data_IF_393781835881
#
_entry.id   IF_393781835881
#
_cell.length_a   1.000
_cell.length_b   1.000
_cell.length_c   1.000
_cell.angle_alpha   90.00
_cell.angle_beta   90.00
_cell.angle_gamma   90.00
#
_symmetry.space_group_name_H-M   'P 1'
#
loop_
_entity.id
_entity.type
_entity.pdbx_description
1 polymer ?
#
# COMPACT_ATOMS: atom_id res chain seq x y z
N UNK A 1 -18.70 6.95 4.71
CA UNK A 1 -19.20 6.90 3.30
C UNK A 1 -20.60 7.77 2.99
N UNK A 2 -21.58 7.88 4.26
CA UNK A 2 -22.75 8.85 3.65
C UNK A 2 -22.73 10.58 3.59
N UNK A 3 -20.99 11.04 4.40
CA UNK A 3 -20.72 12.55 4.38
C UNK A 3 -20.35 12.40 3.36
N UNK A 4 -19.46 11.79 2.58
CA UNK A 4 -18.16 12.31 0.94
C UNK A 4 -18.93 11.59 0.16
N UNK A 5 -20.06 10.30 0.40
CA UNK A 5 -19.44 9.40 -1.03
C UNK A 5 -18.15 9.63 -1.77
N UNK A 6 -17.26 8.85 -0.96
CA UNK A 6 -15.64 8.80 -1.11
C UNK A 6 -15.46 9.95 -2.33
N UNK A 7 -16.04 11.01 -2.57
CA UNK A 7 -15.97 12.32 -3.68
C UNK A 7 -14.33 13.06 -3.08
N UNK A 8 -13.12 12.82 -3.73
CA UNK A 8 -12.23 13.03 -3.66
C UNK A 8 -12.14 15.07 -3.02
N UNK A 9 -12.69 15.62 -3.67
CA UNK A 9 -12.77 17.38 -3.99
C UNK A 9 -13.88 17.74 -2.23
N UNK A 10 -15.04 16.93 -1.99
CA UNK A 10 -15.48 16.79 -0.62
C UNK A 10 -14.34 16.72 0.34
N UNK A 11 -13.67 15.35 0.36
CA UNK A 11 -12.68 15.02 0.94
C UNK A 11 -11.63 16.23 0.93
N UNK A 12 -10.98 16.61 0.17
CA UNK A 12 -10.05 17.77 0.23
C UNK A 12 -10.36 19.22 0.67
N UNK A 13 -11.94 19.79 0.95
CA UNK A 13 -12.66 21.01 1.34
C UNK A 13 -13.15 20.59 2.61
N UNK A 14 -13.29 19.33 3.03
CA UNK A 14 -13.49 18.89 4.76
C UNK A 14 -12.34 19.42 5.74
N UNK A 15 -12.66 20.49 6.73
CA UNK A 15 -12.23 20.97 7.82
C UNK A 15 -11.20 19.41 8.30
N UNK A 16 -9.96 19.45 8.91
CA UNK A 16 -8.99 18.73 9.51
C UNK A 16 -9.72 17.74 10.34
N UNK A 17 -10.52 18.28 11.25
CA UNK A 17 -10.94 17.87 12.20
C UNK A 17 -12.34 17.06 11.81
N UNK A 18 -12.63 17.50 11.09
CA UNK A 18 -14.34 16.65 10.68
C UNK A 18 -13.66 15.67 10.07
N UNK A 19 -12.28 15.67 9.20
CA UNK A 19 -11.78 14.53 8.66
C UNK A 19 -11.44 13.50 9.57
N UNK A 20 -10.63 14.13 10.57
CA UNK A 20 -10.44 13.27 11.97
C UNK A 20 -11.58 12.15 12.22
N UNK A 21 -12.56 13.46 12.62
CA UNK A 21 -13.73 12.31 13.26
C UNK A 21 -14.66 10.80 12.01
N UNK A 22 -14.56 11.57 11.26
CA UNK A 22 -14.53 10.28 9.95
C UNK A 22 -13.94 9.07 9.59
N UNK A 23 -12.85 9.47 9.93
CA UNK A 23 -11.76 8.06 9.72
C UNK A 23 -11.59 7.98 11.35
N UNK A 24 -11.81 8.13 12.37
CA UNK A 24 -11.61 7.78 13.46
C UNK A 24 -11.48 6.40 14.05
N UNK A 25 -12.14 5.34 13.17
CA UNK A 25 -12.33 3.93 13.42
C UNK A 25 -10.82 3.07 13.13
N UNK A 26 -10.10 4.33 12.46
CA UNK A 26 -8.88 3.70 11.32
C UNK A 26 -7.62 3.40 12.24
N UNK A 27 -7.29 3.83 13.62
CA UNK A 27 -6.57 4.64 14.63
C UNK A 27 -5.61 4.92 13.82
N UNK A 28 -4.61 5.79 14.52
CA UNK A 28 -3.90 6.79 13.99
C UNK A 28 -4.02 7.82 13.07
N UNK A 29 -5.66 7.96 13.37
CA UNK A 29 -6.75 8.91 12.39
C UNK A 29 -6.11 10.34 12.27
N UNK A 30 -5.32 10.87 13.17
CA UNK A 30 -4.99 12.16 13.23
C UNK A 30 -3.48 12.44 12.05
N UNK A 31 -2.78 11.46 11.91
CA UNK A 31 -1.95 11.93 10.75
C UNK A 31 -2.12 10.89 9.42
N UNK A 32 -3.28 9.88 9.93
CA UNK A 32 -3.62 9.66 8.50
C UNK A 32 -4.55 10.68 8.05
N UNK A 33 -5.61 11.64 8.62
CA UNK A 33 -6.32 12.66 8.06
C UNK A 33 -5.42 13.60 7.70
N UNK A 34 -3.73 14.29 8.27
CA UNK A 34 -3.31 14.88 7.65
C UNK A 34 -2.66 14.40 5.79
N UNK A 35 -1.94 12.64 6.41
CA UNK A 35 -1.91 12.33 4.76
C UNK A 35 -2.55 12.58 3.76
N UNK A 36 -3.60 12.09 4.08
CA UNK A 36 -5.30 12.21 3.07
C UNK A 36 -5.62 13.71 2.40
N UNK A 37 -5.21 14.68 3.46
CA UNK A 37 -5.42 16.00 3.03
C UNK A 37 -4.26 16.50 1.79
N UNK A 38 -2.84 16.26 2.59
CA UNK A 38 -1.75 15.64 2.16
C UNK A 38 -1.31 15.87 0.50
N UNK A 39 -1.98 14.14 0.18
CA UNK A 39 -1.96 13.76 -0.78
C UNK A 39 -3.18 14.04 -1.85
N UNK A 40 -4.15 14.40 -1.64
CA UNK A 40 -5.21 14.93 -2.07
C UNK A 40 -5.10 16.11 -2.34
N UNK A 41 -4.28 17.08 -2.25
CA UNK A 41 -3.76 18.27 -2.29
C UNK A 41 -2.83 18.47 -3.84
N UNK A 42 -1.99 17.40 -3.53
CA UNK A 42 -1.38 17.12 -4.49
C UNK A 42 -1.94 16.13 -5.65
N UNK A 43 -2.71 15.74 -5.65
CA UNK A 43 -3.42 15.00 -6.68
C UNK A 43 -4.25 16.38 -7.53
N UNK A 44 -4.95 16.94 -6.87
CA UNK A 44 -5.81 18.35 -7.10
C UNK A 44 -5.03 19.00 -7.93
N UNK A 45 -3.49 19.32 -7.83
CA UNK A 45 -2.62 20.48 -8.04
C UNK A 45 -2.49 19.43 -9.70
N UNK A 46 -2.98 18.44 -10.02
CA UNK A 46 -2.67 17.43 -11.17
C UNK A 46 -4.19 17.16 -11.74
N UNK A 47 -4.80 17.57 -11.25
CA UNK A 47 -6.50 17.88 -12.14
C UNK A 47 -7.16 16.13 -11.62
N UNK A 48 -6.04 15.41 -10.53
CA UNK A 48 -6.62 14.14 -10.21
C UNK A 48 -6.77 12.93 -12.27
N UNK A 49 -5.74 13.37 -12.29
CA UNK A 49 -5.23 12.92 -13.83
C UNK A 49 -4.14 11.79 -14.04
N UNK A 50 -4.35 10.67 -13.22
CA UNK A 50 -3.73 9.58 -12.57
C UNK A 50 -3.01 9.29 -13.66
N UNK A 51 -3.14 9.20 -15.26
CA UNK A 51 -2.71 8.92 -16.38
C UNK A 51 -1.59 9.83 -17.03
N UNK A 52 -1.97 11.47 -16.30
CA UNK A 52 -1.11 12.23 -16.78
C UNK A 52 0.24 12.24 -15.86
N UNK A 53 -0.37 12.06 -14.56
CA UNK A 53 0.29 12.22 -13.59
C UNK A 53 1.53 11.02 -13.76
N UNK A 54 1.22 9.42 -14.12
CA UNK A 54 1.96 8.70 -13.88
C UNK A 54 3.04 9.03 -15.59
N UNK A 55 2.69 9.69 -16.96
CA UNK A 55 3.47 9.79 -17.76
C UNK A 55 4.64 10.64 -16.77
N UNK A 56 3.94 12.14 -16.40
CA UNK A 56 4.44 13.45 -16.57
C UNK A 56 6.09 12.70 -15.43
N UNK A 57 5.74 12.06 -14.13
CA UNK A 57 6.71 11.62 -13.65
C UNK A 57 7.69 10.54 -13.60
N UNK A 58 7.02 9.59 -14.67
CA UNK A 58 7.37 8.41 -14.63
C UNK A 58 8.45 7.42 -13.64
N UNK A 59 9.47 6.90 -14.08
CA UNK A 59 10.63 6.42 -12.93
C UNK A 59 10.48 6.96 -11.98
N UNK A 60 10.35 8.48 -11.79
CA UNK A 60 10.39 8.79 -10.67
C UNK A 60 9.32 9.13 -9.94
N UNK A 61 7.90 8.64 -9.93
CA UNK A 61 7.16 8.45 -9.49
C UNK A 61 6.72 8.52 -7.66
N UNK A 62 7.69 7.33 -7.70
CA UNK A 62 8.05 6.90 -6.40
C UNK A 62 8.35 8.23 -5.20
N UNK A 63 9.89 8.41 -5.86
CA UNK A 63 10.15 9.56 -5.36
C UNK A 63 9.89 11.01 -5.07
N UNK A 64 8.53 11.47 -5.91
CA UNK A 64 7.98 12.04 -5.98
C UNK A 64 6.96 12.15 -4.81
N UNK A 65 6.26 11.15 -4.84
CA UNK A 65 5.42 10.37 -3.55
C UNK A 65 5.51 10.64 -2.45
N UNK A 66 6.88 10.44 -2.24
CA UNK A 66 7.45 9.98 -1.15
C UNK A 66 8.03 11.84 -0.11
N UNK A 67 8.12 12.59 -1.11
CA UNK A 67 8.24 13.81 -0.71
C UNK A 67 6.56 14.46 -0.22
N UNK A 68 5.40 13.85 -0.04
CA UNK A 68 4.39 14.08 0.08
C UNK A 68 4.44 13.91 1.62
N UNK A 69 3.82 15.06 2.18
CA UNK A 69 3.81 14.74 4.19
C UNK A 69 2.58 13.88 4.39
N UNK A 70 3.24 12.14 5.05
CA UNK A 70 2.77 11.64 6.27
C UNK A 70 2.23 10.45 4.42
N UNK A 71 2.87 10.14 3.64
CA UNK A 71 3.47 9.13 2.50
C UNK A 71 4.55 8.74 2.33
N UNK A 72 4.37 7.40 3.39
CA UNK A 72 5.54 6.64 3.52
C UNK A 72 6.22 5.09 2.27
N UNK A 73 7.29 4.79 2.32
CA UNK A 73 7.15 3.53 1.39
C UNK A 73 6.21 3.26 0.77
N UNK A 74 5.51 1.89 1.94
CA UNK A 74 4.37 1.09 2.09
C UNK A 74 3.00 1.90 1.02
N UNK A 75 3.05 3.22 1.45
CA UNK A 75 2.05 4.19 0.94
C UNK A 75 1.91 4.37 -0.72
N UNK A 76 3.49 4.94 -0.98
CA UNK A 76 4.15 4.90 -2.33
C UNK A 76 4.00 3.99 -3.09
N UNK A 77 4.52 2.75 -2.72
CA UNK A 77 3.80 1.20 -3.46
C UNK A 77 3.17 0.90 -3.51
N UNK A 78 1.95 1.18 -2.86
CA UNK A 78 0.80 1.07 -2.82
C UNK A 78 -0.48 1.70 -3.92
N UNK A 79 -0.03 2.87 -3.77
CA UNK A 79 -0.63 4.27 -4.89
C UNK A 79 0.10 3.95 -6.36
N UNK A 80 1.11 3.15 -6.26
CA UNK A 80 2.03 3.20 -7.77
C UNK A 80 1.15 1.83 -8.46
N UNK A 81 0.91 0.95 -7.40
CA UNK A 81 0.57 -0.33 -8.47
C UNK A 81 -1.20 -0.41 -8.37
N UNK A 82 -1.67 0.45 -7.57
CA UNK A 82 -3.12 0.23 -7.66
C UNK A 82 -4.23 1.28 -8.26
N UNK A 83 -3.28 2.77 -8.11
CA UNK A 83 -3.71 4.26 -8.73
C UNK A 83 -3.03 4.45 -10.04
N UNK A 84 -1.59 4.08 -10.35
CA UNK A 84 -0.87 4.76 -11.09
C UNK A 84 -0.70 3.96 -11.96
N UNK A 85 -1.05 2.23 -11.77
CA UNK A 85 -0.86 1.60 -12.55
C UNK A 85 0.70 1.11 -12.95
N UNK A 86 1.63 1.19 -12.51
CA UNK A 86 3.12 0.65 -12.01
C UNK A 86 3.12 -0.56 -11.67
N UNK A 87 3.91 -1.11 -11.61
CA UNK A 87 4.73 -1.94 -11.02
C UNK A 87 6.01 -2.18 -9.84
N UNK A 88 5.61 -2.75 -8.77
CA UNK A 88 6.45 -2.47 -7.04
C UNK A 88 6.04 -3.73 -6.80
N UNK A 89 7.38 -4.07 -5.55
CA UNK A 89 6.84 -5.50 -4.80
C UNK A 89 6.28 -4.56 -3.35
N UNK A 90 5.52 -4.97 -2.79
CA UNK A 90 4.82 -4.17 -1.32
C UNK A 90 4.91 -5.04 -0.27
N UNK A 91 6.52 -5.04 0.66
CA UNK A 91 6.73 -5.90 1.45
C UNK A 91 5.17 -5.61 2.68
N UNK A 92 4.24 -5.83 2.57
CA UNK A 92 3.48 -4.97 3.75
C UNK A 92 3.91 -6.08 5.12
N UNK A 93 3.16 -5.69 6.34
CA UNK A 93 3.10 -6.37 7.67
C UNK A 93 3.24 -8.04 7.10
N UNK A 94 2.06 -8.35 6.58
CA UNK A 94 1.97 -9.61 6.24
C UNK A 94 2.50 -10.29 4.81
N UNK A 95 3.57 -9.82 3.91
CA UNK A 95 4.48 -10.09 3.16
C UNK A 95 5.74 -10.12 4.02
N UNK A 96 6.03 -9.18 5.05
CA UNK A 96 7.24 -9.76 5.47
C UNK A 96 7.07 -10.84 6.63
N UNK A 97 5.98 -11.18 7.14
CA UNK A 97 6.04 -12.41 7.99
C UNK A 97 6.08 -13.75 7.10
N UNK A 98 5.28 -13.38 6.05
CA UNK A 98 5.06 -15.06 5.13
C UNK A 98 6.90 -14.93 4.95
N UNK A 99 7.47 -14.03 4.36
CA UNK A 99 9.37 -14.22 3.61
C UNK A 99 9.75 -14.69 4.74
N UNK A 100 9.35 -13.95 5.96
CA UNK A 100 10.60 -14.70 7.52
C UNK A 100 10.11 -16.04 7.66
N UNK A 101 9.11 -16.62 7.28
CA UNK A 101 8.51 -18.18 7.54
C UNK A 101 9.12 -18.98 6.10
N UNK A 102 9.50 -18.27 5.19
CA UNK A 102 10.39 -18.83 4.04
C UNK A 102 11.75 -18.72 4.09
N UNK A 103 12.28 -18.40 5.47
CA UNK A 103 13.75 -18.09 5.84
C UNK A 103 14.34 -16.94 5.07
N UNK A 104 14.02 -15.82 4.64
CA UNK A 104 14.53 -14.52 4.08
C UNK A 104 14.83 -13.43 5.54
N UNK A 105 16.20 -13.06 4.97
CA UNK A 105 16.53 -11.99 6.14
C UNK A 105 15.92 -10.48 5.57
N UNK A 106 16.02 -9.65 7.03
CA UNK A 106 15.76 -8.41 6.78
C UNK A 106 14.46 -8.50 6.76
N UNK A 107 14.35 -9.30 7.21
CA UNK A 107 11.81 -9.38 7.08
C UNK A 107 11.40 -8.69 8.53
N UNK A 108 12.15 -7.56 8.92
CA UNK A 108 11.58 -7.08 9.75
C UNK A 108 11.52 -5.45 9.71
N UNK A 109 12.48 -4.89 8.29
CA UNK A 109 12.06 -4.23 7.72
C UNK A 109 11.69 -3.68 6.57
N UNK A 110 10.74 -3.16 5.69
CA UNK A 110 9.92 -2.83 4.77
C UNK A 110 11.60 -2.39 4.00
N UNK A 111 11.86 -1.38 4.05
CA UNK A 111 12.82 -0.91 2.88
C UNK A 111 13.91 -1.97 2.51
N UNK A 112 14.50 -2.73 4.10
CA UNK A 112 15.65 -3.97 3.80
C UNK A 112 15.20 -5.11 2.72
N UNK A 113 13.61 -5.47 3.46
CA UNK A 113 13.17 -6.58 1.98
C UNK A 113 12.93 -6.14 0.71
N UNK A 114 12.62 -4.85 0.93
CA UNK A 114 12.40 -4.01 -1.05
C UNK A 114 13.99 -3.94 -1.56
N UNK A 115 14.84 -3.94 -0.73
CA UNK A 115 15.97 -3.61 -1.55
C UNK A 115 16.29 -5.17 -2.22
N UNK A 116 16.17 -6.30 -1.22
CA UNK A 116 16.58 -7.63 -1.23
C UNK A 116 15.76 -8.32 -2.56
N UNK A 117 14.69 -7.63 -2.55
CA UNK A 117 13.51 -8.45 -3.36
C UNK A 117 13.00 -7.66 -4.78
N UNK A 118 13.03 -7.64 -5.91
CA UNK A 118 12.26 -7.26 -6.92
C UNK A 118 11.40 -8.09 -7.92
N UNK A 119 10.36 -7.66 -8.12
CA UNK A 119 9.21 -8.46 -8.78
C UNK A 119 10.43 -8.62 -10.35
N UNK A 120 10.12 -10.19 -10.74
CA UNK A 120 9.96 -9.96 -12.16
C UNK A 120 10.25 -9.39 -13.36
N UNK A 121 10.66 -9.18 -13.63
CA UNK A 121 10.44 -8.05 -15.07
C UNK A 121 9.46 -8.68 -15.97
N UNK A 122 9.30 -9.79 -16.32
CA UNK A 122 7.74 -10.46 -16.59
C UNK A 122 6.82 -9.84 -16.30
N UNK A 123 6.71 -9.64 -14.77
CA UNK A 123 5.20 -8.83 -14.46
C UNK A 123 4.66 -7.66 -14.54
N UNK A 124 3.35 -7.99 -15.30
CA UNK A 124 2.77 -6.67 -15.73
C UNK A 124 2.22 -5.81 -14.10
N UNK A 125 1.31 -4.89 -14.21
CA UNK A 125 0.78 -4.13 -12.86
C UNK A 125 -0.40 -5.15 -12.61
N UNK A 126 -1.07 -5.93 -13.48
CA UNK A 126 -1.94 -6.60 -12.95
C UNK A 126 -1.82 -7.72 -12.20
N UNK A 127 0.35 -8.66 -12.59
CA UNK A 127 0.18 -9.61 -11.59
C UNK A 127 1.25 -8.92 -10.48
N UNK A 128 1.41 -7.80 -10.12
CA UNK A 128 1.84 -7.36 -9.59
C UNK A 128 0.66 -6.82 -8.18
N UNK A 129 -0.22 -6.25 -8.77
CA UNK A 129 -1.15 -6.34 -8.29
C UNK A 129 -2.45 -7.35 -7.13
N UNK A 130 -2.32 -8.92 -8.03
CA UNK A 130 -2.64 -9.73 -7.82
C UNK A 130 -1.20 -10.38 -6.71
N UNK A 131 -0.53 -10.58 -6.75
CA UNK A 131 0.52 -10.84 -6.12
C UNK A 131 0.00 -10.60 -4.92
N UNK A 132 0.68 -9.26 -4.36
CA UNK A 132 0.18 -8.60 -3.33
C UNK A 132 -1.15 -8.57 -2.96
N UNK A 133 -2.49 -8.68 -3.30
CA UNK A 133 -3.35 -8.99 -3.20
C UNK A 133 -3.60 -10.54 -2.25
N UNK A 134 -2.72 -11.52 -3.28
CA UNK A 134 -2.71 -12.79 -2.63
C UNK A 134 -1.85 -12.85 -1.19
N UNK A 135 -0.93 -12.33 -1.36
CA UNK A 135 0.04 -12.75 0.38
C UNK A 135 -0.90 -11.58 1.46
N UNK A 136 -1.30 -10.79 0.71
CA UNK A 136 -2.40 -10.00 2.00
C UNK A 136 -3.16 -10.39 2.32
N UNK A 137 -4.43 -11.41 1.68
CA UNK A 137 -5.34 -12.49 2.09
C UNK A 137 -5.16 -13.76 2.24
N UNK A 138 -3.87 -13.94 2.39
CA UNK A 138 -3.16 -15.28 2.39
C UNK A 138 -2.47 -15.00 4.06
N UNK A 139 -1.92 -13.73 4.03
CA UNK A 139 -1.33 -13.17 5.71
C UNK A 139 -2.33 -13.32 6.71
N UNK A 140 -3.64 -12.52 6.39
CA UNK A 140 -5.20 -12.14 6.83
C UNK A 140 -5.36 -13.91 7.54
N UNK A 141 -5.64 -14.38 6.30
CA UNK A 141 -6.43 -16.19 6.51
C UNK A 141 -5.31 -16.83 7.94
N UNK A 142 -3.83 -16.75 7.53
CA UNK A 142 -2.83 -17.63 8.24
C UNK A 142 -2.74 -17.21 9.28
N UNK A 143 -2.18 -16.12 9.57
CA UNK A 143 -1.53 -15.48 10.69
C UNK A 143 -2.54 -14.91 11.74
N UNK A 144 -4.18 -14.93 11.48
CA UNK A 144 -5.11 -14.20 12.07
C UNK A 144 -6.12 -15.43 12.66
N UNK A 145 -6.04 -16.60 12.91
CA UNK A 145 -5.85 -17.72 13.17
C UNK A 145 -7.40 -18.91 12.93
N UNK A 146 -8.50 -18.08 11.89
CA UNK A 146 -9.74 -18.61 11.63
C UNK A 146 -9.20 -19.22 10.26
N UNK A 147 -8.31 -19.27 9.31
CA UNK A 147 -8.60 -19.77 8.35
C UNK A 147 -7.00 -20.35 8.03
N UNK A 148 -6.06 -21.01 9.15
CA UNK A 148 -4.71 -21.71 9.17
C UNK A 148 -4.61 -22.87 8.79
N UNK A 149 -5.96 -23.65 9.59
CA UNK A 149 -6.08 -25.05 8.72
C UNK A 149 -5.98 -25.39 7.03
N UNK A 150 -7.05 -24.28 6.91
CA UNK A 150 -6.79 -24.67 5.29
C UNK A 150 -5.74 -24.31 4.16
N UNK A 151 -4.39 -23.94 5.11
CA UNK A 151 -3.10 -23.83 4.99
C UNK A 151 -2.06 -24.07 5.43
N UNK A 152 -2.24 -25.33 5.90
CA UNK A 152 -1.48 -26.23 6.47
C UNK A 152 -0.54 -27.02 5.51
N UNK A 153 -0.76 -26.71 4.30
CA UNK A 153 -0.29 -27.82 3.40
C UNK A 153 1.41 -27.08 2.78
N UNK A 154 1.24 -25.71 3.12
CA UNK A 154 2.02 -24.32 2.93
C UNK A 154 3.20 -24.81 4.00
N UNK A 155 2.75 -25.35 5.11
CA UNK A 155 4.05 -25.15 6.61
C UNK A 155 4.77 -25.85 6.21
N UNK A 156 5.30 -27.17 5.00
CA UNK A 156 6.29 -27.83 4.49
C UNK A 156 6.97 -26.81 3.55
N UNK A 157 6.56 -25.80 3.37
CA UNK A 157 7.26 -24.57 2.85
C UNK A 157 7.97 -23.76 3.68
N UNK A 158 7.70 -23.46 5.05
CA UNK A 158 7.93 -22.84 5.80
C UNK A 158 9.17 -23.41 7.10
N UNK A 159 10.64 -22.83 7.06
CA UNK A 159 11.45 -22.85 7.68
C UNK A 159 11.05 -22.44 9.25
N UNK A 160 11.02 -23.47 9.92
CA UNK A 160 11.02 -23.92 11.71
C UNK A 160 11.80 -22.90 11.92
#
# INVERSE_FOLDING_TARGET
KEETSFNAQTILKMPLESLQQVIRSSGFYKNKAKAIQALLLWLNQHHFDYSSIAKLYGDSLRKELLTIRGIGEETADVLIVYIFKGKEFIPDSYTRRIFRKLGYQHTESYHKLKQELTLPESFSNQDANEFHALLDNFGKNYFNGKGKQRYTFLDTYFKK
#
